data_IF_052169758082
#
_entry.id   IF_052169758082
#
_cell.length_a   1.000
_cell.length_b   1.000
_cell.length_c   1.000
_cell.angle_alpha   90.00
_cell.angle_beta   90.00
_cell.angle_gamma   90.00
#
_symmetry.space_group_name_H-M   'P 1'
#
loop_
_entity.id
_entity.type
_entity.pdbx_description
1 polymer ?
#
# COMPACT_ATOMS: atom_id res chain seq x y z
N UNK A 1 -4.45 -13.28 -70.07
CA UNK A 1 -5.49 -12.26 -70.86
C UNK A 1 -5.98 -11.60 -69.73
N UNK A 2 -5.85 -10.54 -69.75
CA UNK A 2 -6.51 -9.70 -68.60
C UNK A 2 -7.27 -8.49 -69.86
N UNK A 3 -8.86 -7.83 -69.25
CA UNK A 3 -8.57 -6.73 -68.39
C UNK A 3 -9.23 -6.66 -67.53
N UNK A 4 -9.09 -5.84 -66.22
CA UNK A 4 -8.87 -3.85 -66.21
C UNK A 4 -9.59 -3.30 -66.64
N UNK A 5 -10.21 -2.40 -65.72
CA UNK A 5 -10.69 -0.76 -66.34
C UNK A 5 -11.60 -0.57 -64.80
N UNK A 6 -10.83 0.85 -64.85
CA UNK A 6 -11.23 1.63 -64.10
C UNK A 6 -12.64 2.53 -64.32
N UNK A 7 -13.04 3.20 -63.18
CA UNK A 7 -13.21 4.88 -63.91
C UNK A 7 -12.35 5.84 -62.33
N UNK A 8 -11.79 6.67 -62.87
CA UNK A 8 -11.21 7.94 -62.43
C UNK A 8 -12.68 8.45 -63.08
N UNK A 9 -12.84 10.21 -62.03
CA UNK A 9 -12.36 10.95 -61.36
C UNK A 9 -13.55 11.68 -60.58
N UNK A 10 -13.23 12.64 -59.55
CA UNK A 10 -12.97 14.08 -59.36
C UNK A 10 -12.54 14.44 -58.22
N UNK A 11 -11.76 15.35 -58.27
CA UNK A 11 -11.70 16.26 -56.69
C UNK A 11 -12.51 17.31 -56.24
N UNK A 12 -12.69 17.54 -55.60
CA UNK A 12 -12.71 18.80 -54.54
C UNK A 12 -12.04 18.55 -53.06
N UNK A 13 -11.31 19.21 -52.53
CA UNK A 13 -11.18 20.86 -52.39
C UNK A 13 -11.08 21.16 -51.18
N UNK A 14 -11.36 20.70 -49.94
CA UNK A 14 -11.01 21.67 -48.30
C UNK A 14 -9.84 21.33 -47.64
N UNK A 15 -8.45 22.54 -48.12
CA UNK A 15 -7.86 22.44 -47.33
C UNK A 15 -7.93 23.05 -45.83
N UNK A 16 -7.79 22.34 -44.92
CA UNK A 16 -7.92 23.13 -43.28
C UNK A 16 -6.42 22.60 -42.95
N UNK A 17 -5.28 23.76 -42.94
CA UNK A 17 -4.29 23.82 -42.23
C UNK A 17 -4.31 23.96 -40.81
N UNK A 18 -3.93 23.13 -39.89
CA UNK A 18 -3.66 23.17 -38.65
C UNK A 18 -2.49 23.34 -38.83
N UNK A 19 -1.80 24.19 -38.17
CA UNK A 19 -0.66 24.58 -37.86
C UNK A 19 0.25 23.82 -36.07
N UNK A 20 0.69 23.15 -36.31
CA UNK A 20 1.19 22.20 -35.28
C UNK A 20 2.51 23.06 -34.74
N UNK A 21 1.73 23.78 -33.48
CA UNK A 21 3.08 24.42 -32.71
C UNK A 21 3.60 23.51 -32.07
N UNK A 22 5.11 23.44 -32.03
CA UNK A 22 6.16 22.79 -31.11
C UNK A 22 5.60 23.57 -29.91
N UNK A 23 6.12 22.75 -28.69
CA UNK A 23 6.11 22.72 -27.35
C UNK A 23 7.72 23.79 -26.86
N UNK A 24 7.71 24.60 -26.64
CA UNK A 24 8.52 25.24 -25.58
C UNK A 24 9.33 24.21 -24.54
N UNK A 25 10.49 24.67 -23.71
CA UNK A 25 11.24 23.85 -22.80
C UNK A 25 10.71 24.64 -21.56
N UNK A 26 9.77 23.96 -20.18
CA UNK A 26 9.88 25.16 -19.48
C UNK A 26 10.90 24.51 -18.95
N UNK A 27 11.73 26.41 -18.30
CA UNK A 27 12.62 26.38 -17.55
C UNK A 27 12.48 26.16 -15.98
N UNK A 28 13.04 25.31 -15.40
CA UNK A 28 13.06 25.26 -13.87
C UNK A 28 14.85 26.15 -13.59
N UNK A 29 14.54 27.23 -12.53
CA UNK A 29 15.23 27.88 -11.97
C UNK A 29 16.56 27.11 -11.20
N UNK A 30 17.34 26.96 -11.41
CA UNK A 30 18.62 26.45 -10.89
C UNK A 30 18.81 27.86 -9.47
N UNK A 31 19.16 27.61 -8.54
CA UNK A 31 19.52 28.16 -7.83
C UNK A 31 20.62 27.56 -6.50
N UNK A 32 22.02 28.01 -6.84
CA UNK A 32 23.12 27.54 -5.91
C UNK A 32 24.06 28.88 -5.43
N UNK A 33 25.27 28.88 -4.92
CA UNK A 33 24.59 29.22 -3.27
C UNK A 33 25.76 30.56 -2.82
N UNK A 34 24.99 31.15 -2.07
CA UNK A 34 25.57 32.51 -0.95
C UNK A 34 25.32 32.16 0.40
N UNK A 35 26.66 32.19 1.47
CA UNK A 35 26.23 32.60 2.42
C UNK A 35 27.58 34.00 2.52
N UNK A 36 27.86 34.60 3.97
CA UNK A 36 27.20 34.86 5.14
C UNK A 36 26.62 35.97 5.35
N UNK A 37 25.55 36.46 6.36
CA UNK A 37 25.57 37.86 7.34
C UNK A 37 24.66 37.51 8.19
N UNK A 38 24.89 37.59 9.55
CA UNK A 38 24.08 37.97 10.40
C UNK A 38 22.97 38.82 10.52
N UNK A 39 21.63 38.50 11.16
CA UNK A 39 21.06 39.04 11.95
C UNK A 39 19.96 38.07 12.44
N UNK A 40 19.73 38.03 14.30
CA UNK A 40 18.93 37.51 14.93
C UNK A 40 17.24 38.38 14.80
N UNK A 41 16.39 37.56 14.47
CA UNK A 41 15.03 37.60 14.64
C UNK A 41 14.02 36.15 14.94
N UNK A 42 13.70 35.91 16.27
CA UNK A 42 13.08 34.75 16.62
C UNK A 42 12.10 35.13 16.34
N UNK A 43 11.42 34.16 15.18
CA UNK A 43 9.93 34.33 14.74
C UNK A 43 9.60 32.31 14.96
N UNK A 44 8.40 32.04 15.53
CA UNK A 44 8.19 31.10 16.40
C UNK A 44 6.81 31.20 14.76
N UNK A 45 7.28 29.89 13.93
CA UNK A 45 6.21 29.56 12.91
C UNK A 45 5.53 28.48 13.01
N UNK A 46 4.40 28.84 13.70
CA UNK A 46 3.06 28.09 13.91
C UNK A 46 2.62 27.77 12.70
N UNK A 47 3.00 26.56 12.08
CA UNK A 47 2.56 26.39 10.63
C UNK A 47 1.44 25.06 11.11
N UNK A 48 0.25 26.01 10.82
CA UNK A 48 -1.34 25.80 10.77
C UNK A 48 -1.56 25.03 9.64
N UNK A 49 -1.36 23.81 9.46
CA UNK A 49 -1.83 22.72 8.20
C UNK A 49 -3.35 22.43 8.76
N UNK A 50 -4.56 23.19 8.38
CA UNK A 50 -5.69 23.40 8.58
C UNK A 50 -6.53 22.05 7.77
N UNK A 51 -6.31 21.27 8.82
CA UNK A 51 -7.36 19.94 8.77
C UNK A 51 -8.31 19.88 8.03
N UNK A 52 -9.06 19.07 7.85
CA UNK A 52 -10.60 18.89 7.50
C UNK A 52 -11.27 18.98 8.68
N UNK A 53 -12.04 19.97 9.16
CA UNK A 53 -12.98 20.43 10.16
C UNK A 53 -14.31 19.82 9.41
N UNK A 54 -14.94 18.88 9.48
CA UNK A 54 -16.68 18.84 9.38
C UNK A 54 -17.71 19.44 10.27
N UNK A 55 -19.12 19.22 10.13
CA UNK A 55 -19.95 19.94 11.17
C UNK A 55 -19.79 18.64 12.22
N UNK A 56 -19.45 17.80 12.16
CA UNK A 56 -19.43 16.51 13.31
C UNK A 56 -18.31 16.63 13.85
N UNK A 57 -16.98 16.55 13.51
CA UNK A 57 -15.58 16.51 14.15
C UNK A 57 -14.76 17.45 13.71
N UNK A 58 -13.50 17.21 14.21
CA UNK A 58 -12.11 18.19 13.91
C UNK A 58 -11.21 17.63 13.92
N UNK A 59 -10.33 17.88 13.57
CA UNK A 59 -8.86 16.78 13.83
C UNK A 59 -7.72 17.90 14.67
N UNK A 60 -7.38 17.58 15.58
CA UNK A 60 -6.21 18.25 16.64
C UNK A 60 -4.89 17.60 17.08
N UNK A 61 -3.78 18.18 16.95
CA UNK A 61 -2.97 17.57 17.48
C UNK A 61 -3.25 17.22 19.40
N UNK A 62 -2.31 16.07 19.51
CA UNK A 62 -2.50 15.79 20.77
C UNK A 62 -1.07 16.15 21.47
N UNK A 63 -0.47 15.82 22.52
CA UNK A 63 0.95 15.92 23.37
C UNK A 63 1.20 14.79 22.88
N UNK A 64 0.25 13.34 22.86
CA UNK A 64 1.30 11.78 23.33
C UNK A 64 0.84 11.24 22.41
N UNK A 65 -0.21 11.43 21.41
CA UNK A 65 -0.74 11.03 20.45
C UNK A 65 -0.72 11.06 19.10
N UNK A 66 0.01 12.21 18.86
CA UNK A 66 -0.08 12.61 17.51
C UNK A 66 -1.57 13.61 16.83
N UNK A 67 -2.15 13.13 16.28
CA UNK A 67 -3.40 13.74 15.28
C UNK A 67 -4.03 13.06 16.16
N UNK A 68 -5.43 13.73 16.42
CA UNK A 68 -6.73 12.55 17.32
C UNK A 68 -8.15 13.63 16.22
N UNK A 69 -9.37 12.44 16.44
CA UNK A 69 -10.02 12.96 16.16
C UNK A 69 -11.03 13.26 17.17
N UNK A 70 -12.01 14.94 17.22
CA UNK A 70 -12.90 14.92 18.40
C UNK A 70 -14.25 15.74 17.89
N UNK A 71 -15.43 14.82 18.43
CA UNK A 71 -16.91 15.35 18.18
C UNK A 71 -17.02 16.86 18.23
N UNK A 72 -17.37 17.72 17.30
CA UNK A 72 -17.31 19.36 17.35
C UNK A 72 -19.02 19.35 17.93
N UNK A 73 -19.60 18.22 18.24
CA UNK A 73 -21.02 18.66 18.84
C UNK A 73 -21.42 17.00 19.57
N UNK A 74 -22.38 17.03 20.02
CA UNK A 74 -23.13 15.84 20.48
C UNK A 74 -23.37 15.10 18.93
N UNK A 75 -23.81 13.85 19.38
CA UNK A 75 -23.63 12.57 17.79
C UNK A 75 -24.20 11.44 18.03
N UNK A 76 -25.21 11.62 17.85
CA UNK A 76 -25.77 10.15 18.07
C UNK A 76 -25.36 8.73 16.79
N UNK A 77 -25.76 7.84 18.03
CA UNK A 77 -25.33 6.28 17.90
C UNK A 77 -25.81 6.26 15.95
N UNK A 78 -25.04 5.48 15.16
CA UNK A 78 -25.56 5.48 14.22
C UNK A 78 -25.16 6.21 12.76
N UNK A 79 -24.64 7.37 13.06
CA UNK A 79 -24.34 8.71 12.40
C UNK A 79 -23.30 8.22 11.91
N UNK A 80 -23.29 8.30 10.37
CA UNK A 80 -21.91 8.57 9.12
C UNK A 80 -21.43 9.90 9.40
N UNK A 81 -19.87 9.22 9.73
CA UNK A 81 -19.11 10.66 10.27
C UNK A 81 -18.41 10.68 8.85
N UNK A 82 -17.90 9.71 8.08
CA UNK A 82 -16.81 9.80 7.01
C UNK A 82 -17.14 8.28 6.18
N UNK A 83 -16.93 8.70 4.95
CA UNK A 83 -16.44 7.17 3.85
C UNK A 83 -14.88 7.87 3.48
N UNK A 84 -14.25 7.14 3.53
CA UNK A 84 -12.93 6.58 3.24
C UNK A 84 -12.60 6.17 1.75
N UNK A 85 -12.77 6.72 0.42
CA UNK A 85 -12.75 6.30 -1.04
C UNK A 85 -11.47 6.94 -1.36
N UNK A 86 -10.59 7.07 -0.78
CA UNK A 86 -8.97 7.56 -1.08
C UNK A 86 -7.76 6.38 -0.92
N UNK A 87 -8.28 5.13 -1.69
CA UNK A 87 -7.60 4.06 -1.70
C UNK A 87 -6.80 4.31 -2.08
N UNK A 88 -5.12 4.86 -1.90
CA UNK A 88 -4.15 5.23 -2.34
C UNK A 88 -2.65 3.63 -2.76
N UNK A 89 -2.47 3.25 -1.75
CA UNK A 89 -1.88 1.87 -2.03
C UNK A 89 -2.68 1.01 -1.75
N UNK A 90 -2.69 -0.44 -2.79
CA UNK A 90 -3.04 -1.65 -2.06
C UNK A 90 -2.11 -2.85 -2.30
N UNK A 91 -2.14 -3.81 -1.82
CA UNK A 91 -1.63 -5.53 -2.20
C UNK A 91 -2.64 -6.30 -1.91
N UNK A 92 -3.07 -7.14 -2.99
CA UNK A 92 -3.49 -8.42 -3.00
C UNK A 92 -2.35 -9.16 -2.80
N UNK A 93 -2.91 -10.49 -1.78
CA UNK A 93 -1.79 -11.83 -1.34
C UNK A 93 -1.62 -12.37 -2.95
N UNK A 94 -0.34 -12.74 -3.09
CA UNK A 94 -0.37 -14.12 -4.28
C UNK A 94 -1.03 -14.80 -4.22
N UNK A 95 -1.28 -15.43 -2.98
CA UNK A 95 -2.82 -17.27 -2.96
C UNK A 95 -4.16 -15.98 -3.11
N UNK A 96 -4.02 -15.00 -3.03
CA UNK A 96 -5.79 -14.59 -3.33
C UNK A 96 -6.28 -13.97 -4.33
N UNK A 97 -4.53 -13.77 -5.58
CA UNK A 97 -5.09 -12.99 -6.74
C UNK A 97 -5.90 -14.07 -7.55
N UNK A 98 -6.09 -15.00 -7.40
CA UNK A 98 -6.87 -15.75 -8.11
C UNK A 98 -8.55 -15.77 -8.03
N UNK A 99 -8.95 -15.52 -6.42
CA UNK A 99 -9.92 -15.47 -6.11
C UNK A 99 -10.76 -14.37 -5.33
N UNK A 100 -9.97 -12.79 -5.78
CA UNK A 100 -10.52 -11.81 -5.12
C UNK A 100 -10.29 -11.25 -6.07
N UNK A 101 -11.35 -10.30 -6.20
CA UNK A 101 -11.38 -9.10 -7.41
C UNK A 101 -10.49 -8.12 -7.16
N UNK A 102 -9.86 -7.66 -8.20
CA UNK A 102 -8.82 -6.95 -7.84
C UNK A 102 -9.15 -5.49 -7.81
N UNK A 103 -10.54 -5.24 -8.48
CA UNK A 103 -11.35 -3.81 -8.34
C UNK A 103 -11.95 -3.40 -6.86
N UNK A 104 -13.06 -4.40 -6.50
CA UNK A 104 -13.93 -4.56 -5.43
C UNK A 104 -13.86 -4.96 -4.88
N UNK A 105 -12.66 -6.11 -4.17
CA UNK A 105 -12.38 -6.80 -3.40
C UNK A 105 -13.15 -7.82 -3.00
N UNK A 106 -14.35 -8.32 -4.09
CA UNK A 106 -15.32 -9.17 -4.11
C UNK A 106 -14.67 -10.44 -3.91
N UNK A 107 -15.14 -11.04 -2.89
CA UNK A 107 -14.65 -12.73 -2.78
C UNK A 107 -15.73 -13.96 -2.69
N UNK A 108 -16.06 -14.89 -3.06
CA UNK A 108 -16.66 -15.98 -2.50
C UNK A 108 -15.91 -17.25 -2.74
N UNK A 109 -15.84 -17.61 -1.41
CA UNK A 109 -15.35 -18.70 -0.27
C UNK A 109 -14.09 -19.48 -1.06
N UNK A 110 -13.30 -19.11 -1.61
CA UNK A 110 -12.66 -19.41 -2.54
C UNK A 110 -12.32 -20.19 -4.20
N UNK A 111 -13.65 -19.22 -4.39
CA UNK A 111 -13.94 -19.56 -6.16
C UNK A 111 -13.31 -18.55 -6.51
N UNK A 112 -12.51 -19.49 -7.79
CA UNK A 112 -11.73 -18.87 -8.79
C UNK A 112 -12.77 -17.45 -9.22
N UNK A 113 -12.48 -16.42 -9.72
CA UNK A 113 -13.12 -15.32 -10.31
C UNK A 113 -13.48 -15.77 -11.82
N UNK A 114 -14.52 -15.92 -12.31
CA UNK A 114 -14.17 -15.84 -14.21
C UNK A 114 -13.31 -15.23 -14.98
N UNK A 115 -13.46 -13.68 -14.72
CA UNK A 115 -12.80 -12.92 -15.62
C UNK A 115 -11.31 -12.47 -15.03
N UNK A 116 -10.73 -13.13 -16.07
CA UNK A 116 -9.49 -13.09 -15.86
C UNK A 116 -8.32 -12.01 -17.27
N UNK A 117 -7.46 -10.79 -16.80
CA UNK A 117 -6.66 -10.89 -17.21
C UNK A 117 -5.41 -11.30 -17.37
N UNK A 118 -5.37 -11.40 -18.83
CA UNK A 118 -4.01 -12.80 -19.33
C UNK A 118 -2.86 -12.38 -19.08
N UNK A 119 -2.78 -10.63 -18.47
CA UNK A 119 -1.17 -9.82 -18.74
C UNK A 119 -0.75 -9.75 -17.45
N UNK A 120 -1.75 -9.05 -17.03
CA UNK A 120 -1.21 -8.43 -15.37
C UNK A 120 -1.73 -9.69 -14.29
N UNK A 121 -2.46 -11.08 -14.79
CA UNK A 121 -3.02 -11.85 -13.83
C UNK A 121 -4.18 -11.88 -12.71
N UNK A 122 -4.68 -10.30 -12.80
CA UNK A 122 -5.43 -10.10 -12.00
C UNK A 122 -6.64 -11.09 -12.55
N UNK A 123 -7.85 -11.09 -11.56
CA UNK A 123 -9.24 -11.14 -11.67
C UNK A 123 -10.00 -10.32 -11.39
N UNK A 124 -11.44 -10.37 -12.07
CA UNK A 124 -12.48 -9.54 -11.44
C UNK A 124 -13.82 -10.17 -11.28
N UNK A 125 -14.60 -10.11 -11.00
CA UNK A 125 -16.04 -10.76 -10.21
C UNK A 125 -16.81 -10.46 -11.76
N UNK A 126 -17.00 -9.35 -12.55
CA UNK A 126 -17.66 -8.96 -13.17
C UNK A 126 -16.91 -7.84 -14.47
N UNK A 127 -17.26 -7.91 -15.69
CA UNK A 127 -16.50 -7.12 -16.92
C UNK A 127 -16.97 -5.66 -16.39
N UNK A 128 -17.99 -5.11 -15.42
CA UNK A 128 -17.83 -3.69 -15.01
C UNK A 128 -16.37 -3.76 -14.06
N UNK A 129 -16.50 -4.27 -12.99
CA UNK A 129 -15.28 -4.09 -12.19
C UNK A 129 -13.63 -4.38 -13.16
N UNK A 130 -13.69 -5.10 -14.05
CA UNK A 130 -12.25 -4.96 -14.93
C UNK A 130 -12.45 -3.85 -16.10
N UNK A 131 -13.72 -3.35 -16.41
CA UNK A 131 -12.91 -1.89 -17.21
C UNK A 131 -12.68 -0.47 -16.47
N UNK A 132 -13.51 -0.38 -15.02
CA UNK A 132 -13.28 0.53 -14.40
C UNK A 132 -11.60 0.09 -13.57
N UNK A 133 -10.89 -1.23 -13.59
CA UNK A 133 -9.72 -1.16 -13.41
C UNK A 133 -9.18 -0.97 -14.51
N UNK A 134 -9.29 -0.82 -15.76
CA UNK A 134 -8.42 -0.46 -17.05
C UNK A 134 -8.65 0.31 -16.81
N UNK A 135 -9.68 1.26 -16.93
CA UNK A 135 -9.79 2.45 -17.12
C UNK A 135 -8.74 3.37 -15.81
N UNK A 136 -8.84 3.21 -14.30
CA UNK A 136 -7.92 3.60 -13.54
C UNK A 136 -6.52 3.45 -13.68
N UNK A 137 -6.28 2.20 -14.15
CA UNK A 137 -5.14 1.65 -14.24
C UNK A 137 -4.25 2.55 -15.46
N UNK A 138 -5.13 2.38 -16.59
CA UNK A 138 -4.66 3.27 -17.58
C UNK A 138 -3.79 2.50 -18.57
N UNK A 139 -3.06 2.75 -20.11
CA UNK A 139 -1.74 2.01 -20.61
C UNK A 139 -0.73 1.67 -19.90
N UNK A 140 -0.38 3.17 -19.37
CA UNK A 140 0.63 2.88 -18.67
C UNK A 140 0.66 1.59 -17.01
N UNK A 141 -0.53 1.90 -16.72
CA UNK A 141 -0.51 0.88 -14.98
C UNK A 141 -0.46 -0.63 -15.63
N UNK A 142 -1.55 -0.57 -16.99
CA UNK A 142 -1.21 -1.87 -17.29
C UNK A 142 0.22 -2.79 -17.83
N UNK A 143 0.70 -2.23 -18.82
CA UNK A 143 2.30 -2.15 -18.96
C UNK A 143 2.88 -2.40 -17.27
N UNK A 144 2.98 -1.75 -16.02
CA UNK A 144 3.36 -2.11 -14.97
C UNK A 144 3.14 -2.98 -14.39
N UNK A 145 1.66 -3.38 -14.51
CA UNK A 145 1.43 -4.56 -13.89
C UNK A 145 1.86 -6.11 -14.40
N UNK A 146 1.54 -5.88 -15.79
CA UNK A 146 2.01 -6.82 -17.39
C UNK A 146 3.68 -6.80 -16.77
N UNK A 147 4.51 -6.07 -16.19
CA UNK A 147 5.82 -6.13 -16.14
C UNK A 147 6.02 -7.05 -15.47
N UNK A 148 5.57 -6.22 -13.71
CA UNK A 148 5.62 -7.50 -12.73
C UNK A 148 5.26 -8.47 -12.74
N UNK A 149 4.45 -8.97 -13.29
CA UNK A 149 3.92 -10.48 -13.34
C UNK A 149 4.98 -11.29 -14.00
N UNK A 150 5.15 -10.02 -15.32
CA UNK A 150 6.42 -11.13 -15.80
C UNK A 150 7.34 -11.69 -15.15
N UNK A 151 7.85 -10.95 -14.12
CA UNK A 151 9.04 -10.68 -12.82
C UNK A 151 8.50 -12.20 -12.19
N UNK A 152 7.52 -12.12 -11.96
CA UNK A 152 6.35 -13.02 -10.89
C UNK A 152 6.27 -14.75 -11.35
N UNK A 153 6.19 -14.57 -13.20
CA UNK A 153 5.67 -16.24 -13.38
C UNK A 153 7.02 -16.77 -13.66
N UNK A 154 8.30 -16.22 -13.80
CA UNK A 154 9.56 -17.17 -14.33
C UNK A 154 10.39 -17.63 -12.89
N UNK A 155 9.77 -17.56 -11.51
CA UNK A 155 10.65 -17.76 -10.47
C UNK A 155 9.60 -18.48 -9.77
N UNK A 156 8.51 -18.68 -9.91
CA UNK A 156 7.28 -19.11 -8.58
C UNK A 156 7.95 -20.93 -8.28
N UNK A 157 8.46 -21.17 -8.72
CA UNK A 157 8.80 -22.87 -8.67
C UNK A 157 10.00 -22.55 -7.67
N UNK A 158 10.75 -22.13 -7.18
CA UNK A 158 11.76 -22.67 -6.23
C UNK A 158 11.56 -22.04 -4.73
N UNK A 159 10.89 -21.06 -4.87
CA UNK A 159 10.39 -20.05 -3.67
C UNK A 159 9.08 -20.40 -3.37
N UNK A 160 8.46 -22.08 -3.56
CA UNK A 160 7.11 -21.72 -2.69
C UNK A 160 7.04 -20.92 -0.71
N UNK A 161 6.80 -19.69 -0.95
CA UNK A 161 6.32 -18.92 0.37
C UNK A 161 5.93 -19.50 1.61
N UNK A 162 6.59 -20.58 1.87
CA UNK A 162 6.85 -21.17 3.40
C UNK A 162 7.65 -20.16 4.24
N UNK A 163 8.30 -19.30 3.95
CA UNK A 163 9.38 -18.55 4.66
C UNK A 163 8.73 -17.42 4.74
N UNK A 164 8.00 -16.54 3.75
CA UNK A 164 7.10 -15.16 4.27
C UNK A 164 6.15 -15.02 5.03
N UNK A 165 5.49 -16.75 5.26
CA UNK A 165 4.36 -16.56 6.20
C UNK A 165 4.12 -16.23 7.34
N UNK A 166 5.24 -15.98 8.11
CA UNK A 166 5.37 -15.68 9.47
C UNK A 166 6.36 -14.62 9.70
N UNK A 167 6.60 -13.33 9.69
CA UNK A 167 7.44 -12.63 10.37
C UNK A 167 7.81 -12.77 11.68
N UNK A 168 8.67 -14.02 11.97
CA UNK A 168 8.68 -14.19 13.39
C UNK A 168 8.92 -12.57 14.45
N UNK A 169 7.93 -12.09 15.13
CA UNK A 169 7.95 -11.04 16.48
C UNK A 169 9.45 -10.61 16.89
N UNK A 170 10.19 -11.75 17.04
CA UNK A 170 11.00 -11.74 17.21
C UNK A 170 12.24 -11.75 16.56
N UNK A 171 12.37 -11.81 15.88
CA UNK A 171 13.16 -11.34 14.43
C UNK A 171 13.81 -9.26 14.71
N UNK A 172 15.11 -9.39 14.85
CA UNK A 172 15.57 -8.18 15.08
C UNK A 172 15.02 -7.47 13.46
N UNK A 173 14.22 -6.23 14.05
CA UNK A 173 14.26 -5.15 13.28
C UNK A 173 15.29 -4.36 12.70
N UNK A 174 15.62 -3.61 11.48
CA UNK A 174 16.77 -2.95 10.89
C UNK A 174 16.43 -1.83 11.97
N UNK A 175 17.78 -1.61 11.97
CA UNK A 175 18.00 -0.04 12.61
C UNK A 175 17.64 1.05 11.15
N UNK A 176 17.64 2.51 12.01
CA UNK A 176 17.88 3.58 10.62
C UNK A 176 19.20 3.45 9.92
N UNK A 177 20.17 3.42 10.51
CA UNK A 177 21.36 3.25 9.75
C UNK A 177 21.24 1.90 9.08
N UNK A 178 20.80 0.73 9.51
CA UNK A 178 20.56 -0.26 8.42
C UNK A 178 20.14 -0.26 7.32
N UNK A 179 18.80 0.66 7.24
CA UNK A 179 17.88 0.94 6.21
C UNK A 179 18.51 1.89 5.45
N UNK A 180 19.08 2.75 5.97
CA UNK A 180 20.25 3.81 4.93
C UNK A 180 21.28 2.97 4.43
N UNK A 181 21.85 2.41 5.13
CA UNK A 181 22.81 1.26 4.53
C UNK A 181 22.40 0.60 3.24
N UNK A 182 21.36 0.05 3.46
CA UNK A 182 20.69 -0.87 2.29
C UNK A 182 20.47 -0.13 0.98
N UNK A 183 19.52 0.65 1.60
CA UNK A 183 19.54 1.50 0.48
C UNK A 183 20.30 2.55 0.00
N UNK A 184 21.67 2.82 -0.13
CA UNK A 184 22.37 3.56 -0.52
C UNK A 184 22.95 2.18 -1.84
N UNK A 185 23.36 1.04 -0.75
CA UNK A 185 24.02 0.04 -1.67
C UNK A 185 22.96 0.25 -2.62
N UNK A 186 21.72 -0.28 -2.79
CA UNK A 186 20.49 -0.29 -4.15
C UNK A 186 20.82 0.86 -4.86
N UNK A 187 20.78 2.46 -4.57
CA UNK A 187 20.72 3.59 -5.20
C UNK A 187 21.91 3.58 -6.37
N UNK A 188 23.47 2.87 -5.35
CA UNK A 188 25.25 2.40 -6.12
C UNK A 188 24.64 1.46 -7.66
N UNK A 189 24.00 0.47 -7.20
CA UNK A 189 23.32 -0.78 -8.21
C UNK A 189 22.34 -0.01 -9.53
N UNK A 190 21.25 0.86 -8.50
CA UNK A 190 20.49 1.41 -9.46
C UNK A 190 21.17 2.41 -10.68
N UNK A 191 22.08 3.09 -10.38
CA UNK A 191 22.56 4.01 -11.58
C UNK A 191 23.64 3.28 -12.38
N UNK A 192 23.99 2.04 -12.39
CA UNK A 192 24.18 1.08 -13.48
C UNK A 192 22.82 0.76 -14.01
N UNK A 193 22.33 0.21 -13.39
CA UNK A 193 20.55 -0.13 -14.29
C UNK A 193 20.23 1.22 -15.16
N UNK A 194 19.77 2.38 -14.70
CA UNK A 194 19.22 3.32 -15.23
C UNK A 194 20.38 3.86 -16.41
N UNK A 195 21.85 3.64 -16.65
CA UNK A 195 22.54 3.77 -17.33
C UNK A 195 22.84 2.93 -18.45
N UNK A 196 22.32 1.17 -18.23
CA UNK A 196 22.08 0.17 -19.14
C UNK A 196 21.04 0.29 -20.13
N UNK A 197 19.83 0.59 -19.52
CA UNK A 197 18.38 1.31 -19.86
C UNK A 197 18.69 2.31 -20.80
N UNK A 198 19.28 2.95 -20.53
CA UNK A 198 19.36 4.66 -21.47
C UNK A 198 20.51 3.75 -22.49
N UNK A 199 20.97 2.62 -22.56
CA UNK A 199 21.50 2.38 -24.05
C UNK A 199 23.20 2.07 -23.59
N UNK A 200 23.58 2.71 -22.43
CA UNK A 200 24.81 2.96 -22.33
C UNK A 200 25.41 1.10 -22.07
N UNK A 201 26.77 1.01 -22.72
CA UNK A 201 26.73 -0.17 -23.19
C UNK A 201 28.47 -0.42 -22.12
N UNK A 202 28.72 -0.41 -20.78
CA UNK A 202 30.12 -1.01 -20.31
C UNK A 202 29.42 -2.86 -20.25
N UNK A 203 30.29 -3.09 -19.47
CA UNK A 203 30.10 -4.50 -19.64
C UNK A 203 29.36 -4.71 -17.98
N UNK A 204 29.42 -3.83 -17.40
CA UNK A 204 29.33 -3.81 -15.71
C UNK A 204 27.86 -3.48 -15.73
N UNK A 205 27.01 -2.01 -16.73
CA UNK A 205 25.66 -1.65 -16.27
C UNK A 205 24.83 -2.99 -17.02
N UNK A 206 25.56 -3.57 -18.18
CA UNK A 206 24.80 -4.96 -18.13
C UNK A 206 24.40 -6.12 -17.35
N UNK A 207 25.78 -6.17 -16.65
CA UNK A 207 25.51 -7.17 -15.47
C UNK A 207 24.78 -7.08 -14.68
N UNK A 208 24.75 -5.53 -14.38
CA UNK A 208 24.00 -4.98 -13.18
C UNK A 208 22.25 -5.15 -13.47
N UNK A 209 22.18 -4.94 -14.56
CA UNK A 209 20.71 -5.48 -15.19
C UNK A 209 20.32 -6.84 -15.26
N UNK A 210 21.04 -7.40 -15.81
CA UNK A 210 20.82 -9.05 -15.70
C UNK A 210 21.12 -9.31 -13.89
N UNK A 211 21.60 -9.32 -13.24
CA UNK A 211 21.75 -9.34 -11.62
C UNK A 211 20.53 -9.12 -11.24
N UNK A 212 20.14 -7.95 -11.19
CA UNK A 212 18.78 -7.24 -10.86
C UNK A 212 17.32 -8.39 -10.83
N UNK A 213 17.47 -8.80 -13.00
CA UNK A 213 16.48 -9.59 -12.96
C UNK A 213 16.75 -11.56 -12.51
N UNK A 214 17.87 -11.27 -12.15
CA UNK A 214 18.46 -12.64 -11.80
C UNK A 214 17.82 -13.07 -10.21
N UNK A 215 17.73 -12.11 -9.78
CA UNK A 215 17.26 -12.18 -7.95
C UNK A 215 15.79 -12.65 -7.64
N UNK A 216 15.69 -13.37 -6.92
CA UNK A 216 14.13 -13.88 -6.24
C UNK A 216 13.25 -12.74 -6.31
N UNK A 217 11.92 -13.06 -6.66
CA UNK A 217 10.79 -12.12 -6.55
C UNK A 217 9.98 -12.30 -5.29
N UNK A 218 9.48 -11.42 -4.65
CA UNK A 218 8.62 -11.59 -3.28
C UNK A 218 7.41 -10.90 -4.09
N UNK A 219 6.19 -11.40 -4.47
CA UNK A 219 5.13 -11.00 -5.46
C UNK A 219 4.50 -10.02 -4.62
N UNK A 220 4.57 -10.03 -3.18
CA UNK A 220 3.82 -8.63 -2.58
C UNK A 220 4.47 -8.03 -2.65
N UNK A 221 6.00 -7.74 -2.30
CA UNK A 221 6.40 -6.76 -2.19
C UNK A 221 6.64 -6.08 -3.47
N UNK A 222 6.75 -6.73 -4.52
CA UNK A 222 7.06 -6.29 -5.73
C UNK A 222 5.17 -5.75 -6.00
N UNK A 223 4.21 -6.13 -5.51
CA UNK A 223 3.02 -5.39 -6.16
C UNK A 223 2.46 -4.39 -5.02
N UNK A 224 3.31 -4.36 -3.72
CA UNK A 224 3.01 -2.67 -2.64
C UNK A 224 4.19 -2.00 -3.74
N UNK A 225 5.47 -2.09 -3.91
CA UNK A 225 6.37 -1.06 -5.02
C UNK A 225 5.55 -0.43 -6.18
N UNK A 226 5.26 -1.40 -7.04
CA UNK A 226 4.22 -1.04 -8.22
C UNK A 226 3.00 -0.13 -7.88
N UNK A 227 1.91 -0.32 -7.26
CA UNK A 227 0.93 0.62 -6.72
C UNK A 227 1.55 1.94 -6.06
N UNK A 228 2.59 1.85 -5.51
CA UNK A 228 3.11 2.90 -4.45
C UNK A 228 4.02 3.79 -5.84
N UNK A 229 4.69 3.28 -6.74
CA UNK A 229 5.05 4.09 -8.03
C UNK A 229 4.09 4.71 -8.39
N UNK A 230 2.70 3.73 -9.29
CA UNK A 230 1.80 4.04 -10.10
C UNK A 230 0.60 5.16 -9.35
N UNK A 231 0.56 5.30 -7.56
CA UNK A 231 0.06 6.22 -7.12
C UNK A 231 0.83 7.49 -6.95
N UNK A 232 1.96 7.88 -7.15
CA UNK A 232 2.76 9.10 -7.63
C UNK A 232 2.42 9.24 -8.60
N UNK A 233 2.29 8.30 -9.73
CA UNK A 233 2.35 9.00 -11.12
C UNK A 233 0.99 9.44 -11.45
N UNK A 234 0.25 9.29 -11.05
CA UNK A 234 -1.28 8.79 -11.54
C UNK A 234 -2.35 9.67 -10.61
N UNK A 235 -2.19 9.60 -9.73
CA UNK A 235 -2.74 10.98 -8.65
C UNK A 235 -2.07 11.23 -7.36
N UNK A 236 -1.75 12.45 -8.08
CA UNK A 236 -0.63 13.37 -7.40
C UNK A 236 -1.35 13.82 -6.12
N UNK A 237 -2.39 13.98 -5.90
CA UNK A 237 -3.25 14.21 -4.52
C UNK A 237 -3.19 13.24 -3.71
N UNK A 238 -3.70 12.34 -4.19
CA UNK A 238 -3.60 11.13 -3.41
C UNK A 238 -1.82 10.64 -2.92
N UNK A 239 -1.52 10.81 -3.44
CA UNK A 239 0.26 10.88 -2.82
C UNK A 239 0.70 11.81 -2.31
N UNK A 240 -0.20 13.11 -2.05
CA UNK A 240 0.10 14.18 -1.24
C UNK A 240 -0.78 13.71 -0.06
N UNK A 241 -1.71 12.93 0.18
CA UNK A 241 -2.72 12.69 1.33
C UNK A 241 -1.13 11.46 2.14
N UNK A 242 -0.70 10.88 0.85
CA UNK A 242 0.02 9.73 1.66
C UNK A 242 1.19 10.83 2.55
N UNK A 243 1.69 11.81 2.04
CA UNK A 243 3.03 12.08 2.62
C UNK A 243 2.11 13.34 3.96
N UNK A 244 1.10 13.10 4.02
CA UNK A 244 0.75 13.93 5.44
C UNK A 244 0.44 12.43 6.09
N UNK A 245 0.54 11.07 5.97
CA UNK A 245 0.39 10.40 7.23
C UNK A 245 1.30 10.20 8.17
N UNK A 246 1.23 9.71 9.42
CA UNK A 246 2.37 9.78 10.11
C UNK A 246 3.43 8.62 9.92
N UNK A 247 5.21 9.64 9.61
CA UNK A 247 5.72 8.20 9.41
C UNK A 247 6.14 7.34 10.54
N UNK A 248 6.65 5.48 9.84
CA UNK A 248 7.80 4.90 10.65
C UNK A 248 8.98 5.39 10.22
N UNK A 249 9.83 5.03 11.40
CA UNK A 249 11.47 5.77 11.03
C UNK A 249 11.94 3.45 10.69
N UNK A 250 11.25 2.96 10.94
CA UNK A 250 11.87 2.01 10.63
C UNK A 250 10.78 0.97 10.05
N UNK A 251 10.36 1.04 8.50
CA UNK A 251 9.21 0.48 8.35
C UNK A 251 8.88 -0.69 7.99
N UNK A 252 10.73 -1.48 8.17
CA UNK A 252 10.77 -2.69 7.46
C UNK A 252 10.47 -3.93 9.12
N UNK A 253 9.60 -4.95 8.46
CA UNK A 253 9.84 -5.97 10.42
C UNK A 253 10.94 -6.74 9.93
N UNK A 254 11.75 -7.02 9.20
CA UNK A 254 12.87 -7.77 9.11
C UNK A 254 14.27 -7.62 8.33
N UNK A 255 15.43 -7.70 8.50
CA UNK A 255 16.51 -7.69 7.07
C UNK A 255 15.91 -8.62 5.97
N UNK A 256 14.95 -9.69 6.09
CA UNK A 256 14.47 -9.77 4.95
C UNK A 256 13.78 -9.35 4.17
N UNK A 257 12.62 -8.82 4.81
CA UNK A 257 11.79 -7.70 3.89
C UNK A 257 12.81 -6.24 3.85
N UNK A 258 13.38 -6.11 4.45
CA UNK A 258 14.09 -4.87 4.17
C UNK A 258 15.29 -4.93 2.28
N UNK A 259 15.58 -6.85 2.64
CA UNK A 259 16.33 -7.06 1.60
C UNK A 259 15.41 -7.13 0.23
N UNK A 260 13.75 -8.05 0.61
CA UNK A 260 12.83 -7.70 -0.30
C UNK A 260 12.81 -6.56 -1.43
N UNK A 261 12.38 -5.62 -0.37
CA UNK A 261 12.46 -4.06 -1.42
C UNK A 261 13.22 -3.61 -1.63
N UNK A 262 14.66 -3.63 -1.40
CA UNK A 262 15.66 -2.83 -2.35
C UNK A 262 15.61 -3.98 -3.77
N UNK A 263 15.80 -5.52 -3.77
CA UNK A 263 15.49 -6.03 -4.35
C UNK A 263 14.73 -5.85 -5.42
N UNK A 264 13.31 -5.58 -5.09
CA UNK A 264 12.04 -5.37 -5.82
C UNK A 264 12.23 -4.14 -6.55
N UNK A 265 12.57 -3.26 -5.66
CA UNK A 265 13.14 -1.40 -6.38
C UNK A 265 14.31 -1.80 -7.64
N UNK A 266 15.43 -2.63 -7.47
CA UNK A 266 16.33 -2.94 -8.93
C UNK A 266 15.65 -3.44 -9.91
N UNK A 267 14.57 -4.38 -9.52
CA UNK A 267 13.85 -4.99 -10.61
C UNK A 267 12.84 -4.45 -11.25
N UNK A 268 11.92 -3.37 -10.67
CA UNK A 268 11.06 -2.97 -11.19
C UNK A 268 11.53 -1.47 -11.94
N UNK A 269 13.00 -1.22 -11.20
CA UNK A 269 13.86 -0.10 -12.24
C UNK A 269 14.53 -1.17 -13.71
N UNK A 270 14.59 -2.07 -13.19
CA UNK A 270 15.00 -2.83 -15.10
C UNK A 270 13.56 -2.87 -15.76
N UNK A 271 12.32 -2.94 -15.49
CA UNK A 271 11.25 -3.44 -16.10
C UNK A 271 10.20 -2.81 -16.43
N UNK A 272 10.08 -1.19 -15.25
CA UNK A 272 9.09 -0.60 -15.69
C UNK A 272 8.79 0.23 -16.88
N UNK A 273 8.31 0.54 -17.18
CA UNK A 273 7.81 2.11 -18.18
C UNK A 273 9.10 3.28 -18.18
N UNK A 274 8.82 3.79 -19.55
CA UNK A 274 10.49 4.76 -19.32
C UNK A 274 9.55 5.97 -18.45
N UNK A 275 8.68 6.39 -18.85
CA UNK A 275 7.30 7.20 -17.72
C UNK A 275 7.17 6.99 -16.27
N UNK A 276 7.88 5.75 -16.02
CA UNK A 276 7.75 5.61 -14.53
C UNK A 276 9.22 6.03 -13.65
N UNK A 277 10.01 5.77 -14.70
CA UNK A 277 11.32 6.24 -13.66
C UNK A 277 11.97 6.98 -13.39
N UNK A 278 11.35 8.00 -13.44
CA UNK A 278 11.50 9.31 -12.73
C UNK A 278 11.05 9.11 -11.16
N UNK A 279 9.54 7.77 -10.99
CA UNK A 279 9.45 7.74 -9.81
C UNK A 279 9.81 6.79 -9.26
N UNK A 280 10.00 5.53 -10.26
CA UNK A 280 11.04 4.37 -9.50
C UNK A 280 12.33 5.00 -8.66
N UNK A 281 12.15 5.34 -7.46
CA UNK A 281 13.32 5.99 -6.99
C UNK A 281 13.28 5.14 -5.12
N UNK A 282 14.64 5.68 -4.32
CA UNK A 282 14.45 4.63 -2.89
C UNK A 282 13.58 5.94 -2.62
N UNK A 283 13.54 7.31 -2.29
CA UNK A 283 12.97 8.18 -1.71
C UNK A 283 11.60 7.77 -1.74
N UNK A 284 10.99 7.50 -3.10
CA UNK A 284 9.75 6.63 -3.34
C UNK A 284 9.11 5.62 -2.35
N UNK A 285 9.94 4.94 -2.73
CA UNK A 285 9.91 3.22 -1.83
C UNK A 285 9.51 3.40 -0.12
N UNK A 286 10.84 4.43 -0.20
CA UNK A 286 10.83 4.79 1.65
C UNK A 286 10.00 5.67 2.18
N UNK A 287 9.47 6.49 1.37
CA UNK A 287 8.43 7.15 1.81
C UNK A 287 7.11 6.13 1.70
N UNK A 288 6.81 5.69 0.61
CA UNK A 288 5.94 4.85 0.99
C UNK A 288 5.79 3.75 2.19
N UNK A 289 6.75 2.88 2.58
CA UNK A 289 7.03 2.05 3.33
C UNK A 289 6.58 2.68 4.76
N UNK A 290 7.56 3.39 4.92
CA UNK A 290 7.44 4.66 6.03
C UNK A 290 5.74 5.24 6.11
N UNK A 291 4.82 5.30 5.24
CA UNK A 291 3.82 6.16 5.68
C UNK A 291 2.72 4.76 5.34
N UNK A 292 3.04 3.34 4.73
CA UNK A 292 1.91 2.41 4.60
C UNK A 292 2.47 1.53 6.39
N UNK A 293 3.58 1.89 6.57
CA UNK A 293 3.14 0.85 7.87
C UNK A 293 3.03 0.80 9.28
N UNK A 294 2.26 2.10 9.24
CA UNK A 294 1.28 2.56 10.54
C UNK A 294 -0.03 2.90 10.11
N UNK A 295 -0.39 3.21 9.04
CA UNK A 295 -1.41 3.22 8.56
C UNK A 295 -2.46 2.71 7.34
N UNK A 296 -2.12 1.22 7.43
CA UNK A 296 -2.56 0.50 6.39
C UNK A 296 -3.98 -0.17 7.08
N UNK A 297 -4.77 -0.80 6.25
CA UNK A 297 -5.62 -1.79 6.20
C UNK A 297 -6.15 -2.22 5.94
N UNK A 298 -6.14 -4.42 6.66
CA UNK A 298 -6.76 -5.06 6.23
C UNK A 298 -7.88 -5.10 5.43
N UNK A 299 -7.67 -5.82 4.34
CA UNK A 299 -8.90 -6.27 3.19
C UNK A 299 -8.51 -7.71 3.69
N UNK A 300 -9.94 -8.06 4.25
CA UNK A 300 -10.52 -9.28 4.88
C UNK A 300 -11.56 -9.72 3.92
N UNK A 301 -12.27 -10.63 4.28
CA UNK A 301 -13.02 -11.08 3.67
C UNK A 301 -14.60 -10.37 4.66
N UNK A 302 -15.59 -10.50 4.20
CA UNK A 302 -16.88 -9.97 4.31
C UNK A 302 -17.75 -10.69 5.20
N UNK A 303 -17.84 -12.00 3.93
CA UNK A 303 -18.79 -13.19 4.96
C UNK A 303 -18.79 -13.94 5.72
N UNK A 304 -17.56 -13.89 6.29
CA UNK A 304 -16.99 -14.55 7.29
C UNK A 304 -16.85 -14.23 8.31
N UNK A 305 -17.13 -12.95 9.27
CA UNK A 305 -16.29 -12.02 10.46
C UNK A 305 -14.70 -11.71 9.81
N UNK A 306 -14.59 -11.86 8.37
CA UNK A 306 -12.77 -11.67 8.43
C UNK A 306 -12.05 -12.35 8.84
N UNK A 307 -12.40 -13.77 8.90
CA UNK A 307 -11.32 -15.17 8.89
C UNK A 307 -10.20 -14.75 7.79
N UNK A 308 -10.34 -14.14 6.53
CA UNK A 308 -9.50 -14.49 5.68
C UNK A 308 -8.94 -13.15 5.31
N UNK A 309 -7.97 -13.21 5.16
CA UNK A 309 -6.71 -12.20 4.56
C UNK A 309 -6.32 -12.14 3.30
N UNK A 310 -6.85 -11.25 2.59
CA UNK A 310 -6.29 -11.38 1.19
C UNK A 310 -5.47 -10.32 1.08
N UNK A 311 -5.15 -9.29 1.96
CA UNK A 311 -4.13 -8.40 1.97
C UNK A 311 -4.22 -6.76 2.57
N UNK A 312 -4.11 -5.76 2.41
CA UNK A 312 -4.07 -4.37 3.05
C UNK A 312 -4.08 -3.70 1.64
N UNK A 313 -4.76 -2.12 2.17
CA UNK A 313 -4.25 -0.73 1.85
C UNK A 313 -4.40 0.22 2.67
N UNK A 314 -3.85 1.69 2.37
CA UNK A 314 -3.70 2.73 2.42
C UNK A 314 -4.64 3.40 2.34
N UNK A 315 -5.92 4.33 3.03
CA UNK A 315 -7.00 5.30 2.84
C UNK A 315 -6.12 6.21 3.68
N UNK A 316 -6.04 7.55 3.26
CA UNK A 316 -5.35 8.88 3.77
C UNK A 316 -6.14 9.18 4.95
N UNK A 317 -7.39 9.71 4.21
CA UNK A 317 -8.45 9.87 5.26
C UNK A 317 -9.47 9.63 6.32
N UNK A 318 -8.23 7.84 6.21
CA UNK A 318 -9.46 7.20 7.45
C UNK A 318 -8.15 6.65 8.79
N UNK A 319 -6.69 7.50 8.44
CA UNK A 319 -5.80 7.13 9.26
C UNK A 319 -5.83 8.22 10.61
N UNK A 320 -6.64 9.27 10.80
CA UNK A 320 -6.94 10.01 11.45
C UNK A 320 -7.38 9.22 13.23
N UNK A 321 -7.96 8.54 12.79
CA UNK A 321 -8.80 8.09 14.28
C UNK A 321 -7.11 7.20 14.98
N UNK A 322 -7.97 7.27 16.24
CA UNK A 322 -6.75 6.64 17.12
C UNK A 322 -7.44 5.45 17.82
N UNK A 323 -6.57 4.76 17.95
CA UNK A 323 -7.04 3.16 18.93
C UNK A 323 -7.48 3.16 20.67
N UNK A 324 -8.77 2.84 20.91
CA UNK A 324 -9.29 2.66 22.07
C UNK A 324 -9.64 0.78 22.25
N UNK A 325 -8.99 0.29 23.01
CA UNK A 325 -9.77 -0.82 23.38
C UNK A 325 -11.54 -1.04 23.89
N UNK A 326 -12.31 -0.05 23.91
CA UNK A 326 -13.68 0.42 24.36
C UNK A 326 -13.92 1.74 23.23
N UNK A 327 -14.20 1.33 22.02
CA UNK A 327 -14.27 2.01 20.49
C UNK A 327 -15.57 2.87 21.08
N UNK A 328 -15.46 4.26 20.44
CA UNK A 328 -16.77 4.75 20.10
C UNK A 328 -17.26 5.18 18.34
N UNK A 329 -16.13 4.49 18.25
CA UNK A 329 -16.46 4.49 16.02
C UNK A 329 -16.10 3.25 15.73
N UNK A 330 -17.37 2.78 14.96
CA UNK A 330 -16.80 1.37 14.57
C UNK A 330 -16.77 1.67 13.07
N UNK A 331 -15.80 1.22 12.37
CA UNK A 331 -15.33 0.60 11.09
C UNK A 331 -16.04 -0.65 9.92
N UNK A 332 -16.68 0.00 8.48
CA UNK A 332 -17.34 -1.14 8.09
C UNK A 332 -16.85 -0.86 6.57
N UNK A 333 -16.26 -1.97 5.93
CA UNK A 333 -16.03 -2.38 4.28
C UNK A 333 -16.82 -2.31 3.63
N UNK A 334 -17.32 -1.64 2.45
CA UNK A 334 -18.45 -1.70 1.52
C UNK A 334 -16.88 -1.87 0.43
N UNK A 335 -17.39 -2.73 -0.18
CA UNK A 335 -16.17 -3.03 -1.69
C UNK A 335 -15.00 -2.01 -1.18
N UNK A 336 -14.61 -1.13 -2.10
CA UNK A 336 -13.28 -0.73 -1.96
C UNK A 336 -12.82 0.76 -0.80
N UNK A 337 -14.32 1.08 0.06
CA UNK A 337 -14.45 2.33 1.09
C UNK A 337 -14.44 1.67 1.93
N UNK A 338 -13.98 2.36 3.33
CA UNK A 338 -13.81 2.40 4.83
C UNK A 338 -15.36 3.49 5.06
N UNK A 339 -16.21 3.17 6.01
CA UNK A 339 -17.10 3.60 6.67
C UNK A 339 -16.99 3.27 7.74
N UNK A 340 -17.02 4.94 8.37
CA UNK A 340 -16.62 5.50 9.57
C UNK A 340 -17.89 5.99 10.57
N UNK A 341 -18.69 4.63 11.26
CA UNK A 341 -20.26 5.43 12.18
C UNK A 341 -19.88 5.34 13.34
N UNK A 342 -20.66 6.21 13.96
CA UNK A 342 -20.92 6.49 15.00
C UNK A 342 -21.39 5.32 16.32
N UNK A 343 -20.49 4.53 17.28
CA UNK A 343 -21.32 3.20 17.92
C UNK A 343 -22.16 3.20 19.09
N UNK A 344 -22.05 4.48 20.00
CA UNK A 344 -22.99 4.78 20.59
C UNK A 344 -22.99 6.39 20.44
N UNK A 345 -23.88 7.17 21.37
CA UNK A 345 -24.09 8.88 21.43
C UNK A 345 -22.75 8.56 22.35
N UNK A 346 -21.90 10.11 21.35
CA UNK A 346 -20.64 10.71 21.80
C UNK A 346 -21.29 12.27 21.86
N UNK A 347 -20.38 12.62 23.41
CA UNK A 347 -20.75 13.98 23.70
C UNK A 347 -19.32 15.23 23.04
N UNK A 348 -19.76 16.20 22.92
CA UNK A 348 -19.20 16.95 22.11
C UNK A 348 -18.03 17.38 23.25
N UNK A 349 -16.77 17.29 22.11
CA UNK A 349 -15.26 17.11 22.64
C UNK A 349 -14.83 15.50 23.05
N UNK A 350 -15.24 15.12 23.18
CA UNK A 350 -14.90 13.17 23.23
C UNK A 350 -14.00 13.02 22.39
N UNK A 351 -13.27 12.09 22.39
CA UNK A 351 -12.33 11.47 21.02
C UNK A 351 -13.17 10.46 20.27
N UNK A 352 -12.65 10.68 19.25
CA UNK A 352 -13.88 9.83 18.55
C UNK A 352 -12.30 8.39 17.84
N UNK A 353 -12.36 7.30 18.55
CA UNK A 353 -11.84 6.08 18.17
C UNK A 353 -12.08 5.12 17.89
N UNK A 354 -11.44 4.31 17.16
CA UNK A 354 -11.60 2.73 16.52
C UNK A 354 -11.09 1.67 16.93
N UNK A 355 -11.39 0.45 16.72
CA UNK A 355 -10.53 -0.66 17.07
C UNK A 355 -9.06 -0.71 16.04
N UNK A 356 -7.96 -1.20 16.38
CA UNK A 356 -6.67 -1.58 15.29
C UNK A 356 -6.94 -3.43 15.49
N UNK A 357 -8.15 -3.82 16.18
CA UNK A 357 -7.91 -5.08 16.52
C UNK A 357 -8.05 -6.06 15.79
N UNK A 358 -9.29 -5.43 15.20
CA UNK A 358 -9.98 -5.78 13.92
C UNK A 358 -11.21 -6.97 14.41
N UNK A 359 -11.49 -7.38 15.84
CA UNK A 359 -12.43 -8.40 16.01
C UNK A 359 -11.51 -9.14 16.99
N UNK A 360 -10.34 -9.49 16.80
CA UNK A 360 -9.77 -10.20 17.89
C UNK A 360 -9.43 -10.02 19.22
N UNK A 361 -9.46 -8.71 19.67
CA UNK A 361 -9.67 -8.71 20.80
C UNK A 361 -10.31 -8.83 21.77
N UNK A 362 -11.93 -9.14 20.90
CA UNK A 362 -13.04 -10.49 21.80
C UNK A 362 -12.31 -10.92 22.49
N UNK A 363 -11.50 -11.77 22.41
CA UNK A 363 -10.98 -12.97 23.06
C UNK A 363 -9.46 -13.07 23.76
N UNK A 364 -9.24 -11.91 23.97
CA UNK A 364 -7.87 -10.98 24.27
C UNK A 364 -7.76 -10.55 25.65
N UNK A 365 -7.03 -10.96 26.56
CA UNK A 365 -7.37 -10.37 28.03
C UNK A 365 -6.34 -8.89 27.76
N UNK A 366 -6.17 -8.06 28.66
CA UNK A 366 -5.70 -6.64 28.77
C UNK A 366 -4.26 -6.68 28.33
N UNK A 367 -3.48 -7.92 28.61
CA UNK A 367 -1.79 -7.64 28.71
C UNK A 367 -1.65 -8.43 27.17
N UNK A 368 -2.06 -9.69 26.85
CA UNK A 368 -2.24 -9.47 25.30
C UNK A 368 -2.46 -8.35 24.07
N UNK A 369 -3.54 -7.51 24.30
CA UNK A 369 -4.06 -6.61 23.69
C UNK A 369 -2.41 -5.56 23.80
N UNK A 370 -2.09 -5.47 25.16
CA UNK A 370 -1.20 -4.27 25.08
C UNK A 370 0.22 -4.36 24.35
N UNK A 371 0.32 -6.22 24.16
CA UNK A 371 1.76 -6.60 23.66
C UNK A 371 1.17 -6.25 22.27
N UNK A 372 0.28 -6.83 21.66
CA UNK A 372 -0.03 -6.44 20.51
C UNK A 372 0.14 -5.65 19.98
N UNK A 373 -0.39 -3.87 20.81
CA UNK A 373 -0.14 -2.72 20.52
C UNK A 373 1.11 -2.54 20.68
N UNK A 374 2.02 -2.77 21.38
CA UNK A 374 3.51 -2.29 21.59
C UNK A 374 4.46 -3.04 20.19
N UNK A 375 3.71 -3.96 19.92
CA UNK A 375 4.44 -4.97 18.59
C UNK A 375 5.76 -5.19 19.49
N UNK A 376 6.32 -6.33 19.86
CA UNK A 376 7.31 -7.38 20.56
C UNK A 376 8.59 -5.81 20.65
N UNK A 377 8.70 -5.62 21.41
CA UNK A 377 9.24 -4.14 21.79
C UNK A 377 11.07 -5.30 22.68
N UNK A 378 11.98 -4.62 22.16
CA UNK A 378 13.22 -5.58 22.59
C UNK A 378 13.47 -5.05 23.78
N UNK A 379 13.49 -6.05 24.55
CA UNK A 379 13.44 -5.46 26.15
C UNK A 379 15.01 -4.85 26.57
N UNK A 380 15.96 -4.37 26.24
CA UNK A 380 17.21 -4.21 26.06
C UNK A 380 17.29 -2.52 25.99
N UNK A 381 16.01 -1.98 25.69
CA UNK A 381 16.15 -0.57 25.53
C UNK A 381 16.02 0.61 27.11
N UNK A 382 17.20 0.93 27.81
CA UNK A 382 17.12 1.52 29.17
C UNK A 382 15.87 2.57 29.63
N UNK A 383 14.91 2.57 28.64
CA UNK A 383 14.28 4.28 28.81
C UNK A 383 12.70 4.15 28.84
N UNK A 384 11.81 4.12 29.77
CA UNK A 384 10.81 4.93 30.01
C UNK A 384 9.52 3.78 30.15
N UNK A 385 9.73 3.75 31.68
CA UNK A 385 8.41 4.03 32.31
C UNK A 385 7.53 4.86 31.82
N UNK A 386 6.45 4.06 30.77
CA UNK A 386 4.77 5.13 30.86
C UNK A 386 4.83 4.34 29.71
N UNK A 387 3.43 3.79 29.36
CA UNK A 387 2.54 3.48 27.97
C UNK A 387 2.61 4.52 27.14
N UNK A 388 3.43 4.64 26.09
CA UNK A 388 3.44 5.42 24.74
C UNK A 388 2.48 4.50 23.83
N UNK A 389 1.52 5.67 23.90
CA UNK A 389 0.11 5.07 22.94
C UNK A 389 0.55 5.13 21.46
N UNK A 390 1.78 4.43 20.59
CA UNK A 390 1.87 4.34 19.71
C UNK A 390 0.43 3.96 18.78
N UNK A 391 0.83 4.33 17.38
CA UNK A 391 -0.30 3.85 16.63
C UNK A 391 0.83 2.90 15.73
N UNK A 392 0.04 1.73 16.30
CA UNK A 392 -0.01 0.28 15.41
C UNK A 392 -0.19 0.25 13.95
N UNK A 393 0.56 -0.44 12.91
CA UNK A 393 -0.18 -0.82 11.51
C UNK A 393 -1.01 -1.93 12.31
N UNK A 394 -2.10 -2.35 11.36
CA UNK A 394 -2.99 -3.03 11.56
C UNK A 394 -1.78 -4.29 10.35
N UNK A 395 -1.03 -4.02 9.38
CA UNK A 395 -0.04 -4.82 8.80
C UNK A 395 0.81 -5.63 9.77
N UNK A 396 1.04 -5.07 10.73
CA UNK A 396 2.10 -5.96 12.23
C UNK A 396 1.00 -6.62 12.95
N UNK A 397 -0.30 -6.47 13.08
CA UNK A 397 -1.42 -6.70 13.64
C UNK A 397 -2.09 -8.16 12.66
N UNK A 398 -1.49 -8.64 11.68
CA UNK A 398 -2.40 -9.55 10.08
C UNK A 398 -1.96 -10.62 10.25
N UNK A 399 -0.91 -11.58 11.24
CA UNK A 399 -0.35 -13.32 11.11
C UNK A 399 -0.46 -14.15 12.35
N UNK A 400 -1.31 -13.26 13.23
CA UNK A 400 -1.04 -14.28 14.11
C UNK A 400 -3.09 -15.26 14.40
N UNK A 401 -2.97 -16.02 13.54
CA UNK A 401 -3.65 -17.52 13.39
C UNK A 401 -3.98 -17.73 12.33
N UNK A 402 -3.59 -18.55 11.44
CA UNK A 402 -3.89 -20.18 10.77
C UNK A 402 -3.80 -21.27 11.32
N UNK A 403 -3.99 -21.38 12.40
CA UNK A 403 -3.69 -22.77 12.80
C UNK A 403 -5.40 -22.64 14.35
N UNK A 404 -6.18 -23.55 13.63
CA UNK A 404 -6.93 -24.02 14.96
C UNK A 404 -6.27 -25.10 15.68
N UNK A 405 -6.31 -24.47 16.62
CA UNK A 405 -6.69 -26.04 17.74
C UNK A 405 -8.16 -26.25 18.25
N UNK A 406 -8.07 -27.01 17.83
CA UNK A 406 -9.60 -27.88 17.97
C UNK A 406 -8.57 -28.91 18.51
N UNK A 407 -8.25 -29.36 20.41
CA UNK A 407 -8.02 -30.64 20.40
C UNK A 407 -8.86 -31.67 20.57
N UNK A 408 -9.04 -32.83 20.05
CA UNK A 408 -9.46 -34.27 19.92
C UNK A 408 -10.70 -34.62 20.12
N UNK A 409 -11.38 -35.01 18.88
CA UNK A 409 -12.06 -35.94 18.80
C UNK A 409 -11.69 -37.51 18.07
N UNK A 410 -10.67 -37.97 18.48
CA UNK A 410 -10.65 -39.17 17.51
C UNK A 410 -11.60 -40.37 17.71
N UNK A 411 -11.84 -40.64 16.69
CA UNK A 411 -12.61 -42.08 16.01
C UNK A 411 -13.54 -42.75 17.13
N UNK A 412 -14.69 -42.65 16.52
CA UNK A 412 -16.26 -43.27 17.24
C UNK A 412 -16.18 -44.09 15.71
N UNK A 413 -15.77 -45.32 15.84
CA UNK A 413 -16.14 -46.32 14.58
C UNK A 413 -17.53 -46.30 14.45
N UNK A 414 -18.52 -46.07 13.28
CA UNK A 414 -19.87 -46.27 12.97
C UNK A 414 -20.07 -47.90 13.45
N UNK A 415 -20.74 -47.62 14.30
CA UNK A 415 -21.86 -49.58 14.43
C UNK A 415 -23.02 -49.42 13.56
N UNK A 416 -23.25 -50.11 12.16
CA UNK A 416 -24.23 -50.32 12.01
C UNK A 416 -25.50 -50.82 13.07
N UNK A 417 -26.89 -50.78 12.21
CA UNK A 417 -27.87 -50.74 13.62
C UNK A 417 -28.34 -52.18 12.83
N UNK A 418 -28.96 -53.08 13.72
CA UNK A 418 -29.57 -54.29 14.11
C UNK A 418 -30.80 -53.79 14.77
N UNK A 419 -32.17 -54.61 13.92
CA UNK A 419 -33.58 -54.30 14.14
C UNK A 419 -34.10 -53.95 15.78
#
# INVERSE_FOLDING_TARGET
MAPSILPTTHLLGLDLTVSVRQPTPLDFPISAPASPADSQVSMSTTTTTSTPATSLYAIRQTPNAGRAVFATRRIEANTLLSTANDLSINVLLRDYRKEVCAQCFFYDRGTTLPLRNSSTNLVFCSPSCQQEWLAQAGDIGVQAWTAAEKLSKGKSGEQRDGDYDMVDPHLPRPTTQDIAAAWESASSLATQIRLARAGTSPKSTRKALAAALREAVVPDVLAFCVSAILVAYQSPERWRGILDLVPDERPYHSFVDLAAFTRSYLQLLAVLPDKLLPLTTPETLITASSRDSHNSFGIRSLEDEGSEFFGYGCWGSASFFNHSCGPNVRKERVGREWRFLVDRMVEEGEELCISYLSGEERTMGSVGRRERLRGSEDPASPQYGRPQRAKLSQRRLIRVTSLGLFPGLEGRKMVPPLE
#
